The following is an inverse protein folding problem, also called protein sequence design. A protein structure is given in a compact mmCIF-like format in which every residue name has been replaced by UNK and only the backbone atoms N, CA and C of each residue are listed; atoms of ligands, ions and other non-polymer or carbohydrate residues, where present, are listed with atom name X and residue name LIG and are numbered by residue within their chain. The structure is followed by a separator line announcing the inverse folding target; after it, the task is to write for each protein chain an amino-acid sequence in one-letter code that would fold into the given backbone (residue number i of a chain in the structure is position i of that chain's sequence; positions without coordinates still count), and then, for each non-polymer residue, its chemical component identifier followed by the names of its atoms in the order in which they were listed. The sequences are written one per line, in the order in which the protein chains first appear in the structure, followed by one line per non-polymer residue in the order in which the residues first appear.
data_IF_625780856354
#
_entry.id   IF_625780856354
#
_cell.length_a   1.000
_cell.length_b   1.000
_cell.length_c   1.000
_cell.angle_alpha   90.00
_cell.angle_beta   90.00
_cell.angle_gamma   90.00
#
_symmetry.space_group_name_H-M   'P 1'
#
loop_
_entity.id
_entity.type
_entity.pdbx_description
1 polymer ?
#
# COMPACT_ATOMS: atom_id res chain seq x y z
N UNK A 1 8.83 2.62 8.93
CA UNK A 1 8.18 3.26 7.66
C UNK A 1 8.03 2.46 6.94
N UNK A 2 7.26 2.57 6.12
CA UNK A 2 6.28 1.50 5.07
C UNK A 2 7.15 1.63 4.03
N UNK A 3 7.93 1.10 3.24
CA UNK A 3 8.23 1.09 2.22
C UNK A 3 8.18 0.10 0.88
N UNK A 4 7.69 -0.31 -0.12
CA UNK A 4 7.71 -0.53 -1.27
C UNK A 4 8.47 -0.30 -2.62
N UNK A 5 9.65 -0.74 -3.33
CA UNK A 5 10.20 -0.56 -4.41
C UNK A 5 9.21 -1.38 -5.87
N UNK A 6 8.80 -0.33 -6.38
CA UNK A 6 8.41 -1.04 -8.19
C UNK A 6 9.81 -1.65 -8.84
N UNK A 7 9.58 -3.04 -9.19
CA UNK A 7 10.52 -3.63 -9.76
C UNK A 7 10.76 -3.91 -10.78
N UNK A 8 9.25 -3.42 -11.49
CA UNK A 8 8.97 -4.06 -13.39
C UNK A 8 8.46 -2.33 -13.70
N UNK A 9 8.89 -2.33 -15.41
CA UNK A 9 8.18 -1.49 -15.96
C UNK A 9 9.08 -0.18 -16.25
N UNK A 10 7.89 1.33 -16.87
CA UNK A 10 9.12 2.12 -16.81
C UNK A 10 9.05 2.78 -15.80
N UNK A 11 8.67 2.74 -14.47
CA UNK A 11 8.53 3.12 -13.18
C UNK A 11 9.24 2.49 -12.17
N UNK A 12 10.06 1.33 -12.85
CA UNK A 12 10.98 0.47 -11.73
C UNK A 12 11.86 1.64 -11.42
N UNK A 13 12.32 1.06 -9.80
CA UNK A 13 13.18 1.71 -8.85
C UNK A 13 12.12 3.02 -7.87
N UNK A 14 11.21 3.30 -8.66
CA UNK A 14 10.05 4.19 -7.37
C UNK A 14 9.46 3.46 -5.90
N UNK A 15 9.88 4.59 -4.73
CA UNK A 15 9.23 4.39 -3.76
C UNK A 15 7.91 4.28 -3.61
N UNK A 16 7.25 3.50 -2.81
CA UNK A 16 6.02 3.65 -2.82
C UNK A 16 5.72 3.59 -1.52
N UNK A 17 4.95 4.15 -0.89
CA UNK A 17 4.45 4.85 0.64
C UNK A 17 2.92 4.18 0.81
N UNK A 18 2.20 3.97 1.66
CA UNK A 18 0.93 3.53 1.94
C UNK A 18 0.07 5.12 1.76
N UNK A 19 -1.07 4.92 1.05
CA UNK A 19 -1.67 5.43 -0.09
C UNK A 19 -2.79 6.20 1.02
N UNK A 20 -2.63 7.13 1.59
CA UNK A 20 -3.84 8.07 2.15
C UNK A 20 -5.09 8.51 0.79
N UNK A 21 -6.03 7.82 0.79
CA UNK A 21 -7.33 8.15 0.44
C UNK A 21 -7.60 9.25 0.75
N UNK A 22 -7.90 10.60 -0.10
CA UNK A 22 -8.44 11.96 -0.12
C UNK A 22 -9.77 11.87 0.11
N UNK A 23 -10.53 10.93 -0.11
CA UNK A 23 -12.31 10.88 -0.10
C UNK A 23 -12.61 10.52 1.22
N UNK A 24 -11.76 9.42 2.03
CA UNK A 24 -11.94 9.23 3.43
C UNK A 24 -11.12 9.79 4.00
N UNK A 25 -9.62 10.06 4.00
CA UNK A 25 -8.45 10.52 4.96
C UNK A 25 -8.19 8.98 5.49
N UNK A 26 -8.14 7.70 4.89
CA UNK A 26 -7.54 6.74 5.43
C UNK A 26 -6.79 5.92 4.38
N UNK A 27 -6.20 4.86 4.66
CA UNK A 27 -5.14 3.64 3.91
C UNK A 27 -6.24 2.73 3.83
N UNK A 28 -6.60 2.02 2.84
CA UNK A 28 -6.93 1.22 2.38
C UNK A 28 -6.18 -0.14 2.25
N UNK A 29 -6.43 -1.48 2.78
CA UNK A 29 -6.03 -2.62 2.80
C UNK A 29 -7.11 -3.49 2.45
N UNK A 30 -6.65 -4.63 1.28
CA UNK A 30 -7.89 -5.44 0.65
C UNK A 30 -7.12 -6.87 0.56
N UNK A 31 -7.58 -8.36 0.46
CA UNK A 31 -7.36 -9.28 0.41
C UNK A 31 -7.00 -9.62 -0.78
N UNK A 32 -7.81 -8.98 -1.89
CA UNK A 32 -7.94 -9.13 -3.66
C UNK A 32 -7.86 -8.14 -3.93
N UNK A 33 -7.53 -7.88 -5.54
CA UNK A 33 -7.46 -6.56 -6.50
C UNK A 33 -9.35 -6.20 -6.66
N UNK A 34 -10.07 -6.89 -6.50
CA UNK A 34 -11.08 -7.02 -6.78
C UNK A 34 -12.02 -6.83 -5.29
N UNK A 35 -11.63 -7.12 -3.98
CA UNK A 35 -12.24 -7.56 -3.07
C UNK A 35 -12.57 -6.07 -2.38
N UNK A 36 -13.46 -6.69 -1.40
CA UNK A 36 -13.79 -5.28 -0.39
C UNK A 36 -12.77 -4.40 0.60
N UNK A 37 -12.26 -3.37 0.25
CA UNK A 37 -11.39 -2.58 0.97
C UNK A 37 -12.03 -2.03 2.11
N UNK A 38 -10.70 -2.39 2.84
CA UNK A 38 -11.15 -2.14 4.61
C UNK A 38 -10.33 -1.07 4.45
N UNK A 39 -11.35 0.16 4.83
CA UNK A 39 -10.47 1.41 5.40
C UNK A 39 -9.67 1.86 6.57
N UNK A 40 -8.57 1.91 7.15
CA UNK A 40 -7.89 1.88 8.31
C UNK A 40 -7.82 3.54 8.18
N UNK A 41 -7.73 3.91 9.81
CA UNK A 41 -7.71 5.42 10.08
C UNK A 41 -6.60 5.59 10.71
N UNK A 42 -5.62 4.36 11.04
CA UNK A 42 -4.12 4.68 11.74
C UNK A 42 -3.02 3.78 10.72
N UNK A 43 -2.37 4.39 10.63
CA UNK A 43 -0.88 3.38 10.05
C UNK A 43 -0.53 2.13 11.04
N UNK A 44 -0.27 2.74 12.21
CA UNK A 44 -0.65 1.28 13.09
C UNK A 44 -1.46 -0.16 13.15
N UNK A 45 -2.54 0.41 12.64
CA UNK A 45 -3.24 -1.07 11.99
C UNK A 45 -2.96 -2.15 11.22
N UNK A 46 -1.97 -1.36 10.09
CA UNK A 46 -1.56 -2.15 8.93
C UNK A 46 -0.75 -3.24 9.37
N UNK A 47 -0.01 -3.17 9.61
CA UNK A 47 0.66 -4.46 10.06
C UNK A 47 0.32 -5.61 10.31
N UNK A 48 -0.40 -5.70 11.39
CA UNK A 48 -1.60 -7.02 11.50
C UNK A 48 -2.08 -7.26 10.55
N UNK A 49 -2.96 -6.50 9.46
CA UNK A 49 -3.42 -6.46 8.16
C UNK A 49 -2.51 -7.57 7.36
N UNK A 50 -1.66 -6.66 6.86
CA UNK A 50 -0.13 -7.47 6.29
C UNK A 50 0.00 -8.75 6.61
N UNK A 51 0.56 -9.19 8.04
CA UNK A 51 0.73 -10.04 8.63
C UNK A 51 -0.49 -11.38 8.39
N UNK A 52 -1.71 -10.82 8.34
CA UNK A 52 -2.84 -11.81 7.95
C UNK A 52 -3.02 -11.74 5.95
N UNK A 53 -1.97 -11.32 5.09
CA UNK A 53 -1.84 -11.64 3.96
C UNK A 53 -2.45 -10.34 3.08
N UNK A 54 -3.00 -9.16 3.60
CA UNK A 54 -4.18 -8.22 3.11
C UNK A 54 -2.65 -7.79 2.44
N UNK A 55 -3.37 -6.93 0.59
CA UNK A 55 -2.79 -5.85 0.08
C UNK A 55 -2.78 -4.65 0.22
N UNK A 56 -1.53 -3.55 0.93
CA UNK A 56 -2.13 -2.36 0.90
C UNK A 56 -1.69 -1.57 -0.61
N UNK A 57 -2.89 -0.62 -0.41
CA UNK A 57 -2.81 0.79 -1.27
C UNK A 57 -1.52 1.36 -0.97
N UNK A 58 -0.80 1.49 -1.90
CA UNK A 58 0.72 2.27 -1.69
C UNK A 58 0.59 2.83 -3.03
N UNK A 59 1.64 4.83 -2.98
CA UNK A 59 0.85 5.44 -4.16
C UNK A 59 2.62 5.51 -3.67
N UNK A 60 3.29 7.18 -5.52
CA UNK A 60 3.88 7.88 -4.92
C UNK A 60 3.27 9.49 -5.79
N UNK A 61 2.79 10.30 -5.02
CA UNK A 61 2.14 11.08 -6.05
C UNK A 61 3.23 12.50 -6.84
N UNK A 62 4.13 12.59 -5.44
CA UNK A 62 5.83 13.36 -6.39
C UNK A 62 6.36 12.17 -7.49
N UNK A 63 5.76 10.86 -7.69
CA UNK A 63 6.56 10.22 -9.49
C UNK A 63 4.97 10.01 -9.70
N UNK A 64 4.39 10.88 -9.88
CA UNK A 64 3.01 10.55 -10.39
C UNK A 64 2.55 9.06 -10.52
N UNK A 65 2.71 8.14 -9.79
CA UNK A 65 2.45 7.10 -9.49
C UNK A 65 0.89 6.51 -8.85
N UNK A 66 0.09 6.27 -9.15
CA UNK A 66 -1.35 5.62 -9.34
C UNK A 66 -1.72 4.88 -7.80
N UNK A 67 -2.21 4.93 -6.96
CA UNK A 67 -2.20 3.97 -5.68
C UNK A 67 -2.78 2.71 -6.34
N UNK A 68 -1.97 1.98 -5.97
CA UNK A 68 -1.82 0.25 -6.34
C UNK A 68 -2.12 -0.81 -5.43
N UNK A 69 -2.50 -2.09 -5.56
CA UNK A 69 -2.54 -3.15 -4.05
C UNK A 69 -1.26 -4.00 -4.19
N UNK A 70 -0.31 -3.46 -2.97
CA UNK A 70 1.24 -4.11 -3.02
C UNK A 70 0.90 -5.32 -2.05
N UNK A 71 1.09 -6.26 -2.35
CA UNK A 71 1.44 -7.64 -1.17
C UNK A 71 2.35 -7.30 -0.15
N UNK A 72 2.31 -7.73 0.91
CA UNK A 72 2.95 -7.91 2.53
C UNK A 72 4.68 -8.36 1.70
N UNK A 73 5.29 -9.39 0.76
CA UNK A 73 6.32 -9.74 0.93
C UNK A 73 7.17 -8.51 -0.12
N UNK A 74 6.40 -7.81 -0.87
CA UNK A 74 6.95 -6.75 -1.80
C UNK A 74 7.31 -5.13 -1.06
N UNK A 75 7.08 -5.41 0.34
CA UNK A 75 6.69 -4.06 1.59
C UNK A 75 7.50 -4.27 2.11
N UNK A 76 8.68 -3.43 2.97
CA UNK A 76 9.69 -3.06 3.98
C UNK A 76 9.24 -2.58 4.93
N UNK A 77 9.96 -3.00 6.16
CA UNK A 77 9.62 -2.43 7.17
C UNK A 77 7.97 -2.35 8.17
N UNK A 78 7.69 -3.74 7.92
CA UNK A 78 6.37 -3.79 8.66
C UNK A 78 6.53 -5.22 9.55
N UNK A 79 7.63 -5.81 9.15
CA UNK A 79 7.86 -7.36 9.90
C UNK A 79 8.69 -6.69 11.21
#
# INVERSE_FOLDING_TARGET
MLVAIVRRGRKSGTQLFPHLYKEDGRYHVSLTRQGPHIPLADDRDIPDYLANGYLLGMSNLSANYKPTLIRPSSIRGWE
#
